data_IF_669217026318
#
_entry.id   IF_669217026318
#
_cell.length_a   1.000
_cell.length_b   1.000
_cell.length_c   1.000
_cell.angle_alpha   90.00
_cell.angle_beta   90.00
_cell.angle_gamma   90.00
#
_symmetry.space_group_name_H-M   'P 1'
#
loop_
_entity.id
_entity.type
_entity.pdbx_description
1 polymer ?
#
# COMPACT_ATOMS: atom_id res chain seq x y z
N UNK A 1 -10.72 -10.49 -4.45
CA UNK A 1 -11.60 -11.96 -3.27
C UNK A 1 -10.59 -11.48 -2.48
N UNK A 2 -8.93 -11.67 -2.35
CA UNK A 2 -8.49 -11.09 -0.95
C UNK A 2 -8.49 -9.98 -0.62
N UNK A 3 -8.44 -8.97 -1.29
CA UNK A 3 -8.95 -7.78 -0.18
C UNK A 3 -10.35 -7.60 0.08
N UNK A 4 -11.21 -8.21 0.00
CA UNK A 4 -12.69 -7.99 0.68
C UNK A 4 -12.79 -9.48 1.99
N UNK A 5 -11.18 -10.54 1.56
CA UNK A 5 -11.10 -11.19 2.90
C UNK A 5 -10.63 -10.14 3.79
N UNK A 6 -9.44 -9.43 3.88
CA UNK A 6 -8.77 -8.70 4.95
C UNK A 6 -9.42 -7.88 5.30
N UNK A 7 -10.51 -6.86 4.29
CA UNK A 7 -10.55 -5.76 4.46
C UNK A 7 -11.96 -5.38 5.03
N UNK A 8 -12.77 -6.57 5.13
CA UNK A 8 -13.98 -6.74 5.34
C UNK A 8 -14.59 -8.10 6.51
N UNK A 9 -14.23 -9.38 6.19
CA UNK A 9 -14.60 -10.67 6.49
C UNK A 9 -13.79 -10.77 7.92
N UNK A 10 -12.47 -10.88 7.97
CA UNK A 10 -11.37 -10.99 8.68
C UNK A 10 -11.71 -10.18 9.72
N UNK A 11 -11.83 -8.96 9.33
CA UNK A 11 -12.12 -7.20 10.27
C UNK A 11 -13.00 -7.68 11.14
N UNK A 12 -14.10 -8.36 10.38
CA UNK A 12 -15.64 -8.22 11.05
C UNK A 12 -15.78 -9.33 11.87
N UNK A 13 -15.03 -10.54 11.63
CA UNK A 13 -14.63 -11.74 13.00
C UNK A 13 -13.64 -11.45 14.17
N UNK A 14 -12.63 -10.83 13.95
CA UNK A 14 -11.64 -10.41 14.28
C UNK A 14 -12.30 -9.18 15.83
N UNK A 15 -12.91 -7.97 15.29
CA UNK A 15 -13.77 -7.31 15.79
C UNK A 15 -14.73 -8.23 17.33
N UNK A 16 -15.65 -9.11 16.45
CA UNK A 16 -16.51 -9.85 17.20
C UNK A 16 -16.25 -10.54 18.52
N UNK A 17 -15.04 -11.08 17.85
CA UNK A 17 -14.39 -12.41 18.83
C UNK A 17 -13.54 -11.89 19.97
N UNK A 18 -12.52 -10.68 19.61
CA UNK A 18 -11.50 -10.05 20.32
C UNK A 18 -12.23 -8.75 20.82
N UNK A 19 -13.06 -8.28 20.91
CA UNK A 19 -13.66 -6.57 21.16
C UNK A 19 -12.31 -5.94 20.36
N UNK A 20 -12.15 -5.44 19.49
CA UNK A 20 -11.09 -4.72 18.76
C UNK A 20 -11.92 -3.46 18.33
N UNK A 21 -11.21 -2.37 18.56
CA UNK A 21 -11.55 -0.91 17.68
C UNK A 21 -12.77 -1.06 16.55
N UNK A 22 -13.86 -0.41 16.32
CA UNK A 22 -15.01 -0.32 15.42
C UNK A 22 -14.75 0.62 14.24
N UNK A 23 -14.03 1.33 15.12
CA UNK A 23 -13.82 2.81 13.69
C UNK A 23 -12.68 2.74 13.19
N UNK A 24 -12.74 3.20 11.36
CA UNK A 24 -11.16 3.25 10.94
C UNK A 24 -10.23 4.15 11.60
N UNK A 25 -10.09 5.02 12.75
CA UNK A 25 -10.01 5.97 13.08
C UNK A 25 -8.39 4.77 14.00
N UNK A 26 -9.10 3.71 14.88
CA UNK A 26 -8.27 3.24 15.30
C UNK A 26 -7.99 2.07 14.71
N UNK A 27 -8.41 1.84 13.43
CA UNK A 27 -8.03 0.67 12.73
C UNK A 27 -6.75 1.00 11.52
N UNK A 28 -5.55 0.34 11.78
CA UNK A 28 -4.25 0.45 10.72
C UNK A 28 -4.39 -1.16 9.88
N UNK A 29 -3.78 -1.05 9.32
CA UNK A 29 -3.09 -1.78 8.13
C UNK A 29 -1.43 -1.47 7.54
N UNK A 30 -0.63 -3.01 7.75
CA UNK A 30 0.92 -2.53 7.65
C UNK A 30 0.97 -3.54 7.00
N UNK A 31 2.21 -2.92 6.01
CA UNK A 31 3.11 -4.41 5.11
C UNK A 31 3.88 -3.60 4.38
N UNK A 32 5.06 -4.65 4.15
CA UNK A 32 6.13 -4.68 3.12
C UNK A 32 6.13 -4.96 2.24
N UNK A 33 7.06 -4.59 1.52
CA UNK A 33 7.66 -5.23 -0.34
C UNK A 33 6.11 -5.32 -1.01
N UNK A 34 5.96 -5.93 -1.63
CA UNK A 34 4.42 -6.75 -2.33
C UNK A 34 3.22 -6.59 -1.10
N UNK A 35 3.26 -6.45 0.42
CA UNK A 35 2.41 -6.58 1.59
C UNK A 35 1.98 -5.18 1.64
N UNK A 36 2.76 -4.07 1.37
CA UNK A 36 3.26 -2.40 1.68
C UNK A 36 1.97 -1.92 0.30
N UNK A 37 1.85 -2.80 -1.06
CA UNK A 37 1.31 -2.56 -1.77
C UNK A 37 -0.13 -3.21 -1.31
N UNK A 38 -0.09 -3.64 -0.93
CA UNK A 38 -1.62 -4.59 -0.65
C UNK A 38 -2.16 -3.98 0.14
N UNK A 39 -1.49 -3.21 1.13
CA UNK A 39 -1.90 -2.49 2.28
C UNK A 39 -2.35 -1.07 1.81
N UNK A 40 -1.35 -0.49 1.07
CA UNK A 40 -2.09 0.94 0.35
C UNK A 40 -3.27 0.33 -0.79
N UNK A 41 -3.50 -0.47 -1.25
CA UNK A 41 -4.14 -1.06 -1.91
C UNK A 41 -5.81 -1.43 -1.10
N UNK A 42 -5.85 -1.96 -0.23
CA UNK A 42 -6.90 -2.34 0.03
C UNK A 42 -7.47 -1.28 1.64
N UNK A 43 -6.71 -0.31 1.88
CA UNK A 43 -7.04 0.77 2.42
C UNK A 43 -7.48 1.59 1.99
N UNK A 44 -7.22 1.70 0.86
CA UNK A 44 -8.04 3.05 -0.39
C UNK A 44 -9.06 2.07 -0.66
N UNK A 45 -9.22 0.84 -0.84
CA UNK A 45 -10.39 0.26 -0.80
C UNK A 45 -11.43 0.12 0.04
N UNK A 46 -11.57 -0.22 1.59
CA UNK A 46 -12.01 -0.50 2.43
C UNK A 46 -11.51 0.84 3.38
N UNK A 47 -11.68 2.28 3.58
CA UNK A 47 -11.39 3.74 4.02
C UNK A 47 -12.14 3.54 5.29
N UNK A 48 -13.51 2.93 5.36
CA UNK A 48 -14.17 3.00 6.29
C UNK A 48 -14.17 2.32 7.00
N UNK A 49 -12.98 0.92 6.98
CA UNK A 49 -12.47 -0.11 7.69
C UNK A 49 -11.04 0.26 8.21
N UNK A 50 -10.17 0.86 7.41
CA UNK A 50 -8.98 1.26 7.97
C UNK A 50 -8.79 2.64 8.18
N UNK A 51 -8.19 3.35 8.51
CA UNK A 51 -8.15 5.05 8.82
C UNK A 51 -6.49 5.40 8.57
N UNK A 52 -5.90 3.93 8.63
CA UNK A 52 -4.59 4.52 8.69
C UNK A 52 -3.73 3.43 7.98
N UNK A 53 -2.87 3.33 6.67
CA UNK A 53 -1.71 3.26 6.62
C UNK A 53 -0.59 3.22 6.57
N UNK A 54 0.48 1.96 6.72
CA UNK A 54 1.80 1.46 6.59
C UNK A 54 2.23 0.84 5.79
N UNK A 55 3.47 1.68 4.61
CA UNK A 55 3.73 0.85 3.60
C UNK A 55 5.19 1.46 3.44
N UNK A 56 5.83 0.07 3.90
CA UNK A 56 7.13 -0.25 4.14
C UNK A 56 7.85 -0.59 2.68
N UNK A 57 8.99 -0.27 1.86
CA UNK A 57 9.51 -0.61 1.02
C UNK A 57 8.35 -0.99 -0.11
N UNK A 58 7.43 -0.59 -0.79
CA UNK A 58 6.39 -1.19 -1.20
C UNK A 58 6.52 -0.96 -2.68
N UNK A 59 6.14 -2.52 -3.19
CA UNK A 59 6.15 -2.89 -4.57
C UNK A 59 5.10 -2.33 -5.43
N UNK A 60 5.31 -1.22 -5.72
CA UNK A 60 4.62 -0.21 -6.54
C UNK A 60 5.28 0.36 -7.88
N UNK A 61 4.87 -1.15 -8.47
CA UNK A 61 5.58 -1.85 -9.65
C UNK A 61 4.69 -1.41 -10.91
N UNK A 62 3.40 -0.83 -10.77
CA UNK A 62 2.56 -0.83 -11.67
C UNK A 62 2.54 0.01 -12.64
N UNK A 63 3.73 0.66 -12.70
CA UNK A 63 3.85 1.39 -14.10
C UNK A 63 5.13 0.70 -14.85
N UNK A 64 6.19 -0.17 -13.98
CA UNK A 64 7.22 -1.01 -14.82
C UNK A 64 6.59 -2.21 -15.52
N UNK A 65 5.41 -2.86 -14.93
CA UNK A 65 5.14 -4.51 -15.96
C UNK A 65 3.82 -3.75 -16.24
N UNK A 66 3.05 -2.25 -16.67
CA UNK A 66 2.21 -1.90 -17.63
C UNK A 66 2.67 -2.44 -19.09
N UNK A 67 1.84 -2.95 -19.71
CA UNK A 67 2.12 -3.53 -21.10
C UNK A 67 2.91 -4.72 -21.65
N UNK A 68 3.54 -5.53 -20.09
CA UNK A 68 4.34 -6.45 -20.22
C UNK A 68 3.35 -7.61 -20.99
N UNK A 69 3.70 -8.11 -22.09
CA UNK A 69 3.39 -9.25 -22.75
C UNK A 69 3.66 -10.65 -22.27
N UNK A 70 3.03 -12.02 -22.41
CA UNK A 70 2.70 -13.16 -22.39
C UNK A 70 4.60 -13.81 -22.72
N UNK A 71 4.86 -14.51 -21.95
CA UNK A 71 6.52 -14.73 -21.64
C UNK A 71 7.40 -13.60 -21.76
N UNK A 72 7.22 -12.54 -21.15
CA UNK A 72 7.67 -11.59 -20.56
C UNK A 72 8.39 -11.40 -19.08
N UNK A 73 9.71 -11.17 -18.62
CA UNK A 73 10.16 -11.50 -17.60
C UNK A 73 11.06 -10.15 -17.17
N UNK A 74 11.12 -9.93 -15.65
CA UNK A 74 11.91 -8.31 -15.46
C UNK A 74 13.07 -8.67 -14.59
N UNK A 75 13.71 -10.09 -14.08
CA UNK A 75 14.05 -10.77 -13.41
C UNK A 75 13.48 -10.95 -12.01
N UNK A 76 12.26 -10.33 -11.50
CA UNK A 76 11.92 -10.36 -10.34
C UNK A 76 10.45 -11.45 -10.20
N UNK A 77 10.09 -11.28 -11.20
CA UNK A 77 8.76 -12.27 -11.95
C UNK A 77 8.26 -12.62 -13.64
N UNK A 78 7.18 -13.27 -13.40
CA UNK A 78 7.55 -13.20 -14.62
C UNK A 78 6.31 -12.58 -15.24
N UNK A 79 5.30 -12.81 -16.04
CA UNK A 79 4.10 -11.95 -16.68
C UNK A 79 3.11 -13.37 -16.41
N UNK A 80 2.93 -14.43 -16.07
CA UNK A 80 1.64 -14.98 -15.56
C UNK A 80 1.61 -14.66 -13.97
N UNK A 81 2.70 -14.42 -13.10
CA UNK A 81 2.39 -13.89 -11.99
C UNK A 81 1.92 -12.72 -11.90
N UNK A 82 2.47 -11.39 -12.51
CA UNK A 82 1.99 -10.41 -12.50
C UNK A 82 0.26 -10.34 -12.89
N UNK A 83 0.15 -10.75 -14.23
CA UNK A 83 -1.16 -11.03 -14.37
C UNK A 83 -1.86 -11.66 -13.43
N UNK A 84 -1.73 -12.41 -12.76
CA UNK A 84 -2.53 -12.80 -11.58
C UNK A 84 -2.81 -11.99 -10.95
N UNK A 85 -2.15 -11.16 -10.14
CA UNK A 85 -1.64 -10.54 -9.12
C UNK A 85 -2.58 -9.11 -9.55
N UNK A 86 -2.84 -8.46 -11.02
CA UNK A 86 -2.77 -7.15 -11.16
C UNK A 86 -3.76 -7.17 -12.41
N UNK A 87 -4.69 -8.33 -12.97
CA UNK A 87 -5.07 -8.68 -13.65
C UNK A 87 -4.46 -7.97 -15.25
N UNK A 88 -5.53 -7.30 -16.11
CA UNK A 88 -5.06 -6.98 -17.21
C UNK A 88 -4.02 -5.75 -17.37
N UNK A 89 -2.59 -6.90 -17.48
CA UNK A 89 -1.16 -5.59 -17.74
C UNK A 89 -1.30 -4.49 -18.67
N UNK A 90 -2.44 -4.22 -19.46
CA UNK A 90 -2.39 -3.31 -20.89
C UNK A 90 -3.48 -2.56 -20.18
N UNK A 91 -4.24 -2.59 -18.77
CA UNK A 91 -4.98 -1.33 -18.43
C UNK A 91 -4.24 -0.97 -16.87
N UNK A 92 -3.62 -1.95 -16.62
CA UNK A 92 -3.13 -1.79 -15.16
C UNK A 92 -2.88 -0.33 -14.51
N UNK A 93 -2.38 0.93 -14.76
CA UNK A 93 -2.36 1.95 -14.87
C UNK A 93 -3.24 2.61 -14.65
N UNK A 94 -4.51 2.33 -15.39
CA UNK A 94 -5.94 3.10 -14.89
C UNK A 94 -6.95 2.34 -14.25
N UNK A 95 -6.66 1.14 -13.53
CA UNK A 95 -7.32 -0.26 -13.06
C UNK A 95 -7.19 0.00 -11.86
N UNK A 96 -8.01 0.04 -10.63
CA UNK A 96 -8.12 -0.22 -9.44
C UNK A 96 -7.17 -1.00 -8.95
N UNK A 97 -5.95 -1.95 -9.64
CA UNK A 97 -5.54 -2.34 -8.94
C UNK A 97 -3.96 -1.39 -8.81
N UNK A 98 -4.37 -0.12 -9.16
CA UNK A 98 -3.00 0.83 -8.93
C UNK A 98 -3.48 1.94 -8.33
N UNK A 99 -2.97 1.86 -6.90
CA UNK A 99 -3.13 2.47 -5.78
C UNK A 99 -2.95 3.86 -6.12
N UNK A 100 -2.64 4.63 -7.17
CA UNK A 100 -2.56 6.26 -7.11
C UNK A 100 -4.39 6.24 -7.98
N UNK A 101 -5.17 5.33 -8.47
CA UNK A 101 -6.36 5.63 -9.17
C UNK A 101 -7.62 5.52 -7.54
N UNK A 102 -7.22 4.29 -7.06
CA UNK A 102 -7.89 4.53 -5.79
C UNK A 102 -7.65 5.56 -4.99
N UNK A 103 -6.66 6.07 -4.70
CA UNK A 103 -6.46 7.30 -3.63
C UNK A 103 -7.32 8.94 -4.35
N UNK A 104 -6.73 8.53 -5.80
CA UNK A 104 -7.44 10.10 -6.54
C UNK A 104 -9.05 10.06 -6.41
N UNK A 105 -9.43 8.36 -6.79
CA UNK A 105 -11.06 8.50 -6.78
C UNK A 105 -11.63 9.16 -5.40
N UNK A 106 -10.85 8.41 -4.12
CA UNK A 106 -11.35 9.39 -2.69
C UNK A 106 -11.53 10.55 -2.48
N UNK A 107 -10.13 11.00 -3.22
CA UNK A 107 -10.01 12.63 -3.36
C UNK A 107 -11.41 13.30 -4.10
N UNK A 108 -11.60 12.52 -4.94
CA UNK A 108 -12.53 13.13 -5.88
C UNK A 108 -13.89 13.25 -5.72
N UNK A 109 -14.19 11.98 -4.86
CA UNK A 109 -15.37 11.98 -4.24
C UNK A 109 -15.30 12.92 -2.86
N UNK A 110 -14.42 13.20 -2.52
CA UNK A 110 -14.71 13.75 -1.07
C UNK A 110 -14.90 12.51 0.22
N UNK A 111 -14.49 11.49 0.00
CA UNK A 111 -14.08 10.71 0.69
C UNK A 111 -12.87 10.65 1.58
N UNK A 112 -13.35 10.21 2.75
CA UNK A 112 -12.07 10.02 3.80
C UNK A 112 -10.69 8.94 3.13
N UNK A 113 -9.66 9.34 3.07
CA UNK A 113 -8.75 8.97 2.85
C UNK A 113 -7.66 8.53 3.92
N UNK A 114 -7.18 7.00 4.28
CA UNK A 114 -6.27 6.75 5.30
C UNK A 114 -5.21 7.69 5.69
N UNK A 115 -4.94 7.77 7.20
CA UNK A 115 -3.45 8.28 7.37
C UNK A 115 -3.06 7.51 6.58
N UNK A 116 -1.46 8.09 5.55
CA UNK A 116 -0.53 6.86 4.82
C UNK A 116 0.60 7.14 5.28
N UNK A 117 1.18 6.68 5.70
CA UNK A 117 2.69 6.58 6.14
C UNK A 117 3.70 5.34 5.54
N UNK A 118 4.44 5.95 4.74
CA UNK A 118 5.57 5.53 3.83
C UNK A 118 7.04 5.09 4.28
N UNK A 119 7.65 4.36 4.46
CA UNK A 119 9.20 4.64 4.23
C UNK A 119 10.16 3.60 3.81
N UNK A 120 11.20 3.48 3.11
CA UNK A 120 12.14 2.81 1.80
C UNK A 120 13.38 3.41 2.23
N UNK A 121 14.00 2.63 2.37
CA UNK A 121 15.47 2.44 2.35
C UNK A 121 16.84 3.12 1.11
N UNK A 122 17.47 3.76 1.58
CA UNK A 122 18.05 4.49 0.42
C UNK A 122 18.94 3.41 -0.39
N UNK A 123 19.36 1.84 0.19
CA UNK A 123 19.65 1.03 -0.56
C UNK A 123 18.88 -0.22 -1.42
N UNK A 124 17.37 0.37 -0.78
CA UNK A 124 16.44 -0.50 -1.52
C UNK A 124 15.87 -0.58 -2.95
N UNK A 125 15.77 -1.38 -3.56
CA UNK A 125 15.77 -1.73 -4.98
C UNK A 125 14.41 -1.11 -5.48
N UNK A 126 13.23 -0.91 -4.62
CA UNK A 126 11.97 -0.30 -5.05
C UNK A 126 12.46 1.22 -4.60
N UNK A 127 13.07 1.99 -3.85
CA UNK A 127 13.55 3.23 -3.61
C UNK A 127 12.55 4.22 -4.59
N UNK A 128 13.02 3.87 -5.57
CA UNK A 128 12.29 5.09 -6.95
C UNK A 128 10.82 4.81 -7.15
N UNK A 129 10.23 3.78 -6.98
CA UNK A 129 8.97 3.12 -7.03
C UNK A 129 8.20 4.07 -5.95
N UNK A 130 8.63 3.93 -4.77
CA UNK A 130 8.11 4.36 -3.70
C UNK A 130 8.49 6.02 -3.95
N UNK A 131 9.19 6.75 -4.10
CA UNK A 131 9.57 8.08 -4.83
C UNK A 131 8.64 8.93 -5.76
N UNK A 132 8.69 7.72 -6.77
CA UNK A 132 7.49 7.76 -7.74
C UNK A 132 6.13 8.55 -6.97
N UNK A 133 5.85 7.32 -6.26
CA UNK A 133 4.00 7.39 -5.77
C UNK A 133 4.29 8.73 -4.70
N UNK A 134 5.03 8.83 -3.72
CA UNK A 134 5.41 10.09 -2.79
C UNK A 134 4.95 10.97 -3.62
N UNK A 135 5.50 11.38 -4.59
CA UNK A 135 5.64 12.26 -5.65
C UNK A 135 4.24 12.46 -6.39
N UNK A 136 3.87 11.77 -6.14
CA UNK A 136 2.04 11.73 -7.15
C UNK A 136 1.21 12.22 -5.66
N UNK A 137 1.50 11.33 -4.46
CA UNK A 137 0.63 12.13 -3.18
C UNK A 137 0.82 13.70 -3.28
N UNK A 138 2.18 14.29 -3.41
CA UNK A 138 2.31 15.72 -3.64
C UNK A 138 1.80 16.20 -4.63
N UNK A 139 1.75 15.61 -5.69
CA UNK A 139 1.40 16.58 -6.58
C UNK A 139 0.14 16.73 -6.58
N UNK A 140 -0.71 15.87 -6.01
CA UNK A 140 -2.17 16.09 -5.90
C UNK A 140 -2.73 16.27 -4.48
N UNK A 141 -1.99 17.00 -3.58
CA UNK A 141 -1.82 17.48 -2.34
C UNK A 141 -2.64 16.83 -1.14
N UNK A 142 -2.41 15.26 -1.37
CA UNK A 142 -3.01 14.34 -0.41
C UNK A 142 -1.71 14.00 1.00
N UNK A 143 -1.91 14.04 2.19
CA UNK A 143 -1.29 14.39 3.19
C UNK A 143 -1.22 12.58 3.39
N UNK A 144 0.50 13.35 3.61
CA UNK A 144 0.80 11.90 3.79
C UNK A 144 2.51 12.19 4.83
N UNK A 145 2.86 11.17 5.03
CA UNK A 145 4.25 10.79 6.25
C UNK A 145 5.51 9.87 5.00
N UNK A 146 6.17 10.82 4.32
CA UNK A 146 7.28 9.76 3.51
C UNK A 146 8.65 9.91 4.52
N UNK A 147 9.55 8.59 4.68
CA UNK A 147 10.41 8.43 5.18
C UNK A 147 11.31 8.06 4.78
N UNK A 148 12.90 8.24 4.32
CA UNK A 148 13.56 7.53 3.93
C UNK A 148 15.05 7.53 5.16
N UNK A 149 15.49 6.09 4.92
CA UNK A 149 17.09 6.18 6.03
C UNK A 149 17.84 5.06 5.07
N UNK A 150 18.81 5.13 5.79
CA UNK A 150 19.94 4.24 5.28
C UNK A 150 19.19 2.73 5.74
N UNK A 151 19.34 1.74 4.51
CA UNK A 151 18.79 0.33 4.35
C UNK A 151 18.11 -0.61 3.28
N UNK A 152 18.54 -1.79 3.20
CA UNK A 152 18.14 -2.16 1.92
C UNK A 152 17.13 -2.62 2.25
N UNK A 153 16.28 -3.67 1.31
CA UNK A 153 14.83 -4.49 1.36
C UNK A 153 15.00 -5.11 1.92
N UNK A 154 15.02 -5.46 3.31
CA UNK A 154 15.37 -6.23 4.68
C UNK A 154 14.47 -5.72 5.71
N UNK A 155 14.52 -7.09 6.84
CA UNK A 155 13.73 -7.11 8.33
C UNK A 155 14.18 -6.28 9.31
N UNK A 156 16.03 -5.55 8.80
CA UNK A 156 16.17 -4.91 9.91
C UNK A 156 15.57 -3.02 9.35
N UNK A 157 15.55 -2.81 8.12
CA UNK A 157 15.13 -2.01 8.26
C UNK A 157 13.49 -1.77 8.57
N UNK A 158 12.93 -2.73 7.90
CA UNK A 158 11.50 -2.83 8.56
C UNK A 158 11.14 -2.96 9.78
N UNK A 159 11.94 -3.47 10.84
CA UNK A 159 11.86 -3.69 12.54
C UNK A 159 11.69 -2.13 13.08
N UNK A 160 12.96 -1.39 12.24
CA UNK A 160 12.41 -0.12 12.99
C UNK A 160 11.58 1.24 12.41
N UNK A 161 10.88 0.89 11.58
CA UNK A 161 9.64 1.82 11.09
C UNK A 161 8.50 1.06 11.63
N UNK A 162 8.29 0.16 11.87
CA UNK A 162 7.14 -0.91 12.32
C UNK A 162 6.84 0.03 13.35
N UNK A 163 8.17 0.08 14.58
CA UNK A 163 7.81 0.79 15.68
C UNK A 163 7.85 2.29 15.34
N UNK A 164 8.33 3.11 14.70
CA UNK A 164 8.16 4.65 14.05
C UNK A 164 6.81 4.77 14.23
N UNK A 165 6.20 3.92 13.07
CA UNK A 165 5.17 4.38 12.64
C UNK A 165 4.25 3.89 13.27
N UNK A 166 4.03 2.61 14.08
CA UNK A 166 2.69 2.64 15.24
C UNK A 166 2.99 3.34 16.20
N UNK A 167 4.15 4.12 16.93
CA UNK A 167 4.31 5.75 17.79
C UNK A 167 3.39 6.77 16.95
N UNK A 168 4.00 7.02 15.82
CA UNK A 168 3.29 8.27 15.09
C UNK A 168 1.65 7.67 15.25
N UNK A 169 0.53 6.66 14.78
CA UNK A 169 -0.36 6.11 14.41
C UNK A 169 -0.89 6.23 15.69
N UNK A 170 -0.47 5.94 16.86
CA UNK A 170 -1.37 5.53 18.13
C UNK A 170 -0.14 6.17 19.51
N UNK A 171 0.81 6.42 19.12
CA UNK A 171 1.47 6.96 20.42
C UNK A 171 0.90 8.24 20.65
N UNK A 172 0.55 8.75 22.33
CA UNK A 172 0.04 10.20 23.00
C UNK A 172 0.97 11.13 22.86
#
# INVERSE_FOLDING_TARGET
KYCTYVGEELIGYIRNTFGLAQTAEDTAIMGYSMGGFGALHTAFTYPDTFGKVCAMSSALIVHEIAGMKDGGDNGVANYAYYHECFGNLDEVVASDNNPEILVKRLSQENKKIPQIYMACGTEDFLLENNRQFHKFLDTNNIPHVYLESGGGHDMTFWNEYVVKFTDMMFGK
#
